data_IF_297283923416
#
_entry.id   IF_297283923416
#
_cell.length_a   1.000
_cell.length_b   1.000
_cell.length_c   1.000
_cell.angle_alpha   90.00
_cell.angle_beta   90.00
_cell.angle_gamma   90.00
#
_symmetry.space_group_name_H-M   'P 1'
#
loop_
_entity.id
_entity.type
_entity.pdbx_description
1 polymer ?
#
# COMPACT_ATOMS: atom_id res chain seq x y z
N UNK A 1 56.65 -18.39 71.75
CA UNK A 1 55.81 -18.86 71.14
C UNK A 1 55.90 -17.71 69.91
N UNK A 2 56.87 -18.24 69.00
CA UNK A 2 56.25 -19.04 67.47
C UNK A 2 55.58 -18.65 66.36
N UNK A 3 55.42 -18.82 64.85
CA UNK A 3 56.34 -18.94 64.42
C UNK A 3 56.25 -18.40 63.17
N UNK A 4 57.19 -19.04 61.95
CA UNK A 4 56.90 -18.72 60.31
C UNK A 4 56.58 -17.41 59.61
N UNK A 5 56.55 -16.78 58.82
CA UNK A 5 58.08 -17.04 57.48
C UNK A 5 57.62 -17.76 56.43
N UNK A 6 57.05 -16.61 55.77
CA UNK A 6 56.72 -17.08 53.98
C UNK A 6 56.34 -15.99 53.72
N UNK A 7 57.59 -15.26 52.67
CA UNK A 7 58.04 -16.21 51.12
C UNK A 7 56.45 -16.61 50.18
N UNK A 8 56.50 -15.84 49.34
CA UNK A 8 56.91 -15.39 47.97
C UNK A 8 56.30 -15.35 46.79
N UNK A 9 56.49 -14.68 45.33
CA UNK A 9 55.89 -15.04 44.04
C UNK A 9 54.11 -14.44 43.87
N UNK A 10 53.71 -14.16 42.69
CA UNK A 10 54.50 -13.65 41.27
C UNK A 10 53.70 -14.58 40.04
N UNK A 11 53.06 -13.66 39.32
CA UNK A 11 52.69 -13.69 38.07
C UNK A 11 51.55 -13.96 37.41
N UNK A 12 51.09 -13.45 36.44
CA UNK A 12 50.09 -14.22 35.44
C UNK A 12 48.47 -13.82 35.73
N UNK A 13 48.32 -12.53 35.49
CA UNK A 13 47.58 -11.94 34.26
C UNK A 13 46.36 -12.99 33.86
N UNK A 14 44.82 -12.50 34.40
CA UNK A 14 43.83 -12.93 34.27
C UNK A 14 42.77 -12.11 33.65
N UNK A 15 43.50 -10.94 32.89
CA UNK A 15 42.72 -10.16 31.81
C UNK A 15 41.65 -10.89 30.95
N UNK A 16 41.28 -12.18 31.16
CA UNK A 16 40.05 -12.83 29.88
C UNK A 16 39.34 -13.35 30.85
N UNK A 17 38.72 -12.74 31.98
CA UNK A 17 37.89 -12.80 32.89
C UNK A 17 36.75 -11.72 32.34
N UNK A 18 37.15 -10.47 32.54
CA UNK A 18 36.66 -9.65 32.99
C UNK A 18 36.22 -8.98 31.32
N UNK A 19 36.66 -9.61 30.23
CA UNK A 19 36.25 -8.97 28.22
C UNK A 19 34.61 -9.68 28.71
N UNK A 20 34.58 -10.51 28.97
CA UNK A 20 33.55 -11.40 28.66
C UNK A 20 32.62 -10.83 29.61
N UNK A 21 32.74 -10.59 31.07
CA UNK A 21 31.52 -9.83 31.81
C UNK A 21 31.42 -8.23 31.03
N UNK A 22 32.27 -7.63 30.66
CA UNK A 22 31.57 -6.33 30.06
C UNK A 22 31.06 -6.91 28.85
N UNK A 23 31.71 -7.55 28.12
CA UNK A 23 30.85 -7.93 26.83
C UNK A 23 29.11 -8.14 26.58
N UNK A 24 28.99 -9.22 27.90
CA UNK A 24 27.74 -9.75 28.41
C UNK A 24 26.76 -8.21 28.97
N UNK A 25 27.44 -7.21 29.91
CA UNK A 25 26.90 -6.45 30.58
C UNK A 25 26.57 -5.45 29.32
N UNK A 26 27.51 -4.59 28.28
CA UNK A 26 27.27 -4.35 26.90
C UNK A 26 26.28 -4.73 25.84
N UNK A 27 26.01 -6.22 26.26
CA UNK A 27 24.88 -6.72 25.23
C UNK A 27 24.06 -6.24 25.90
N UNK A 28 23.61 -6.75 27.07
CA UNK A 28 22.50 -6.43 28.10
C UNK A 28 21.91 -5.31 27.92
N UNK A 29 22.92 -4.24 28.41
CA UNK A 29 22.46 -2.35 28.02
C UNK A 29 22.21 -2.46 26.74
N UNK A 30 22.57 -3.36 25.38
CA UNK A 30 22.39 -2.92 23.89
C UNK A 30 21.00 -3.55 23.92
N UNK A 31 20.72 -4.47 24.70
CA UNK A 31 19.25 -4.68 24.29
C UNK A 31 18.40 -4.12 25.21
N UNK A 32 18.59 -3.42 25.95
CA UNK A 32 17.63 -2.83 27.31
C UNK A 32 17.62 -1.23 26.42
N UNK A 33 18.31 -1.34 25.26
CA UNK A 33 18.51 0.54 24.39
C UNK A 33 17.75 0.48 23.41
N UNK A 34 17.78 -0.93 22.58
CA UNK A 34 17.04 -1.03 21.31
C UNK A 34 15.54 -1.18 21.51
N UNK A 35 15.12 -1.51 22.43
CA UNK A 35 13.78 -1.85 23.20
C UNK A 35 12.74 -0.56 23.98
N UNK A 36 13.66 0.00 24.31
CA UNK A 36 12.53 1.10 25.45
C UNK A 36 11.80 2.28 25.36
N UNK A 37 11.69 2.00 23.81
CA UNK A 37 10.58 2.69 23.23
C UNK A 37 9.24 2.16 22.54
N UNK A 38 9.50 0.42 22.67
CA UNK A 38 9.20 -0.11 21.84
C UNK A 38 7.41 -0.74 22.21
N UNK A 39 6.43 0.50 22.33
CA UNK A 39 5.06 0.34 22.25
C UNK A 39 4.48 -0.35 21.16
N UNK A 40 4.06 -1.72 21.01
CA UNK A 40 3.44 -2.01 20.00
C UNK A 40 2.00 -1.16 19.96
N UNK A 41 2.21 -0.59 18.36
CA UNK A 41 0.48 -0.17 18.29
C UNK A 41 -0.22 -0.51 17.14
N UNK A 42 -1.45 -0.74 17.56
CA UNK A 42 -2.30 -1.57 16.27
C UNK A 42 -3.34 0.09 15.85
N UNK A 43 -2.90 -0.09 14.71
CA UNK A 43 -3.86 0.96 13.54
C UNK A 43 -4.82 0.03 12.54
N UNK A 44 -5.97 0.60 12.93
CA UNK A 44 -6.73 -0.03 11.34
C UNK A 44 -7.42 1.41 11.05
N UNK A 45 -7.55 1.04 9.79
CA UNK A 45 -8.24 2.24 8.84
C UNK A 45 -9.12 1.57 7.79
N UNK A 46 -10.50 2.27 8.38
CA UNK A 46 -12.00 1.98 7.35
C UNK A 46 -12.13 3.09 7.05
N UNK A 47 -12.29 2.90 5.48
CA UNK A 47 -13.09 4.04 4.96
C UNK A 47 -13.94 3.31 3.65
N UNK A 48 -14.69 4.01 3.20
CA UNK A 48 -15.33 3.72 1.95
C UNK A 48 -14.67 5.00 0.78
N UNK A 49 -14.06 4.48 -0.22
CA UNK A 49 -13.62 4.99 -1.27
C UNK A 49 -14.54 5.23 -2.62
N UNK A 50 -14.67 6.37 -3.02
CA UNK A 50 -14.84 7.03 -4.33
C UNK A 50 -14.05 6.67 -5.31
N UNK A 51 -14.79 6.46 -6.34
CA UNK A 51 -13.99 6.40 -8.02
C UNK A 51 -14.20 7.15 -8.73
N UNK A 52 -13.60 8.72 -8.24
CA UNK A 52 -14.31 9.73 -9.36
C UNK A 52 -13.96 9.74 -11.02
N UNK A 53 -13.20 8.61 -11.64
CA UNK A 53 -13.15 8.76 -13.23
C UNK A 53 -13.22 6.86 -13.53
N UNK A 54 -13.15 6.81 -14.08
CA UNK A 54 -12.89 4.93 -15.08
C UNK A 54 -11.70 4.29 -14.47
N UNK A 55 -11.88 3.29 -13.24
CA UNK A 55 -10.80 2.91 -12.76
C UNK A 55 -10.35 1.24 -13.36
N UNK A 56 -9.33 0.91 -13.38
CA UNK A 56 -9.02 -0.67 -13.82
C UNK A 56 -7.78 -1.20 -12.92
N UNK A 57 -8.84 -2.31 -12.20
CA UNK A 57 -8.26 -3.69 -11.65
C UNK A 57 -8.42 -5.03 -12.44
N UNK A 58 -7.14 -5.14 -13.16
CA UNK A 58 -7.23 -6.15 -14.12
C UNK A 58 -6.30 -7.59 -13.13
N UNK A 59 -6.99 -8.51 -13.58
CA UNK A 59 -6.78 -10.04 -12.77
C UNK A 59 -6.37 -10.48 -13.55
N UNK A 60 -5.86 -10.61 -14.93
CA UNK A 60 -4.97 -11.53 -15.67
C UNK A 60 -4.57 -10.40 -16.69
N UNK A 61 -3.14 -10.79 -17.54
CA UNK A 61 -2.69 -9.82 -18.56
C UNK A 61 -3.23 -10.99 -19.69
N UNK A 62 -3.95 -11.50 -20.31
CA UNK A 62 -3.97 -12.41 -21.27
C UNK A 62 -3.86 -11.37 -22.87
N UNK A 63 -3.60 -12.11 -23.69
CA UNK A 63 -3.07 -11.09 -24.77
C UNK A 63 -4.60 -11.06 -25.24
N UNK A 64 -4.68 -9.46 -25.70
CA UNK A 64 -6.00 -8.59 -26.22
C UNK A 64 -7.08 -8.48 -24.98
N UNK A 65 -6.76 -9.33 -23.96
CA UNK A 65 -8.17 -9.13 -23.08
C UNK A 65 -7.33 -8.91 -21.66
N UNK A 66 -8.30 -8.14 -20.98
CA UNK A 66 -8.37 -7.00 -20.08
C UNK A 66 -9.46 -7.10 -18.73
N UNK A 67 -9.50 -8.35 -18.21
CA UNK A 67 -10.65 -8.48 -17.50
C UNK A 67 -10.57 -8.19 -15.85
N UNK A 68 -11.46 -7.21 -15.57
CA UNK A 68 -11.89 -6.73 -14.09
C UNK A 68 -11.37 -8.34 -12.70
N UNK A 69 -10.88 -7.54 -11.91
CA UNK A 69 -11.03 -8.56 -10.54
C UNK A 69 -12.50 -8.08 -10.20
N UNK A 70 -13.45 -9.62 -9.77
CA UNK A 70 -14.64 -9.41 -9.71
C UNK A 70 -14.84 -10.38 -8.70
N UNK A 71 -15.94 -10.20 -7.56
CA UNK A 71 -16.54 -11.49 -6.64
C UNK A 71 -17.36 -11.89 -7.31
N UNK A 72 -18.01 -12.97 -7.36
CA UNK A 72 -19.23 -13.33 -7.46
C UNK A 72 -20.06 -13.58 -5.77
N UNK A 73 -20.89 -12.92 -5.32
CA UNK A 73 -21.40 -13.19 -5.01
C UNK A 73 -23.15 -14.04 -4.45
N UNK A 74 -23.36 -15.58 -4.38
CA UNK A 74 -24.51 -16.25 -4.06
C UNK A 74 -25.12 -14.74 -3.31
N UNK A 75 -26.47 -14.56 -3.91
CA UNK A 75 -27.20 -13.59 -3.40
C UNK A 75 -28.36 -13.64 -3.82
N UNK A 76 -28.92 -14.42 -3.14
CA UNK A 76 -30.84 -14.94 -3.02
C UNK A 76 -31.79 -13.46 -3.60
N UNK A 77 -32.39 -14.06 -4.26
CA UNK A 77 -33.75 -13.14 -4.73
C UNK A 77 -35.23 -13.35 -4.36
N UNK A 78 -36.05 -13.18 -3.89
CA UNK A 78 -37.50 -12.71 -3.45
C UNK A 78 -38.42 -11.64 -3.64
N UNK A 79 -40.02 -12.01 -3.73
CA UNK A 79 -40.76 -10.38 -4.18
C UNK A 79 -41.18 -9.60 -3.44
N UNK A 80 -40.57 -9.59 -2.18
CA UNK A 80 -40.39 -8.65 -1.50
C UNK A 80 -39.45 -7.90 -1.19
N UNK A 81 -38.19 -7.75 -2.19
CA UNK A 81 -36.89 -7.01 -2.72
C UNK A 81 -36.09 -8.30 -1.33
N UNK A 82 -36.48 -9.15 -0.71
CA UNK A 82 -36.03 -10.14 0.17
C UNK A 82 -34.87 -10.89 -0.74
N UNK A 83 -34.50 -12.47 -0.06
CA UNK A 83 -33.28 -12.97 -0.80
C UNK A 83 -33.51 -13.93 -0.85
N UNK A 84 -34.25 -14.68 -2.04
CA UNK A 84 -34.35 -16.33 -2.65
C UNK A 84 -33.39 -17.99 -3.29
N UNK A 85 -33.11 -16.99 -4.73
CA UNK A 85 -32.05 -17.55 -5.31
C UNK A 85 -31.52 -16.55 -6.89
N UNK A 86 -29.92 -16.31 -6.63
CA UNK A 86 -29.43 -15.63 -7.62
C UNK A 86 -27.47 -15.19 -7.15
N UNK A 87 -27.28 -14.40 -8.27
CA UNK A 87 -25.53 -14.12 -8.20
C UNK A 87 -25.34 -12.60 -8.81
N UNK A 88 -24.74 -12.20 -7.83
CA UNK A 88 -24.17 -10.35 -7.95
C UNK A 88 -22.50 -10.65 -8.43
N UNK A 89 -22.41 -10.38 -9.27
CA UNK A 89 -20.88 -10.13 -9.66
C UNK A 89 -20.39 -8.59 -9.40
N UNK A 90 -19.60 -8.38 -8.46
CA UNK A 90 -19.10 -7.39 -7.84
C UNK A 90 -17.58 -6.19 -8.46
N UNK A 91 -16.95 -5.42 -9.02
CA UNK A 91 -15.74 -5.15 -8.82
C UNK A 91 -15.25 -5.18 -7.80
N UNK A 92 -14.18 -6.23 -7.76
CA UNK A 92 -12.81 -6.46 -6.41
C UNK A 92 -11.73 -5.79 -6.36
N UNK A 93 -11.50 -4.91 -5.79
CA UNK A 93 -10.10 -3.93 -5.29
C UNK A 93 -8.83 -4.80 -4.52
N UNK A 94 -8.32 -5.92 -5.16
CA UNK A 94 -7.82 -7.01 -4.10
C UNK A 94 -6.48 -6.30 -3.29
N UNK A 95 -6.47 -7.02 -1.99
CA UNK A 95 -5.38 -7.04 -1.06
C UNK A 95 -3.91 -6.82 -1.54
N UNK A 96 -4.02 -7.61 -2.94
CA UNK A 96 -2.30 -7.28 -3.99
C UNK A 96 -2.74 -6.52 -4.22
N UNK A 97 -3.43 -5.67 -4.75
CA UNK A 97 -3.75 -4.19 -5.97
C UNK A 97 -3.35 -3.15 -4.76
N UNK A 98 -3.91 -3.35 -3.90
CA UNK A 98 -3.99 -2.01 -2.71
C UNK A 98 -2.79 -1.97 -1.84
N UNK A 99 -2.08 -3.37 -1.67
CA UNK A 99 -0.68 -3.08 -1.47
C UNK A 99 0.47 -2.74 -2.79
N UNK A 100 0.22 -2.81 -3.87
CA UNK A 100 0.92 -2.48 -4.60
C UNK A 100 0.61 -1.18 -4.96
N UNK A 101 0.22 -0.28 -5.09
CA UNK A 101 -0.70 0.68 -4.72
C UNK A 101 0.02 1.69 -3.58
N UNK A 102 0.08 1.24 -2.38
CA UNK A 102 0.78 1.83 -1.14
C UNK A 102 2.31 1.66 -1.37
N UNK A 103 2.56 0.76 -1.63
CA UNK A 103 4.02 0.35 -1.82
C UNK A 103 4.56 1.44 -3.00
N UNK A 104 3.84 1.33 -4.17
CA UNK A 104 4.11 2.26 -4.80
C UNK A 104 4.25 4.36 -4.52
N UNK A 105 3.65 4.35 -3.67
CA UNK A 105 3.64 6.08 -2.55
C UNK A 105 4.44 6.18 -2.19
N UNK A 106 5.60 4.69 -1.18
CA UNK A 106 6.50 5.20 -0.34
C UNK A 106 7.69 5.39 -1.82
N UNK A 107 7.51 4.29 -2.25
CA UNK A 107 8.96 4.23 -3.44
C UNK A 107 9.10 5.48 -4.33
N UNK A 108 7.85 6.04 -5.07
CA UNK A 108 8.08 6.66 -5.42
C UNK A 108 8.10 8.23 -4.93
N UNK A 109 7.59 8.23 -3.55
CA UNK A 109 7.85 9.58 -2.64
C UNK A 109 9.54 9.85 -2.77
N UNK A 110 9.41 11.58 -2.66
CA UNK A 110 10.88 11.96 -3.11
C UNK A 110 11.32 12.22 -1.33
N UNK A 111 12.99 11.63 -1.85
CA UNK A 111 13.41 11.78 -0.64
C UNK A 111 14.16 13.41 -0.52
N UNK A 112 14.89 13.99 0.56
CA UNK A 112 16.07 15.59 0.37
C UNK A 112 16.98 14.55 0.23
N UNK A 113 18.00 14.48 -0.10
CA UNK A 113 19.38 14.47 0.02
C UNK A 113 19.89 15.73 -0.08
N UNK A 114 21.56 15.86 0.66
CA UNK A 114 21.98 16.80 0.72
C UNK A 114 23.67 16.16 0.78
N UNK A 115 23.88 16.78 -0.33
CA UNK A 115 26.08 17.20 -0.89
C UNK A 115 25.60 18.02 -0.18
N UNK A 116 26.18 18.68 0.93
CA UNK A 116 26.33 20.11 1.27
C UNK A 116 26.90 21.01 0.93
N UNK A 117 26.94 21.59 -0.61
CA UNK A 117 26.82 22.63 -1.77
C UNK A 117 25.33 22.45 -2.93
N UNK A 118 24.45 21.54 -2.88
CA UNK A 118 23.20 21.00 -3.61
C UNK A 118 22.17 20.77 -2.85
N UNK A 119 21.03 21.06 -2.55
CA UNK A 119 19.76 20.35 -2.61
C UNK A 119 19.28 19.47 -3.87
N UNK A 120 19.39 18.16 -3.52
CA UNK A 120 18.67 17.38 -4.69
C UNK A 120 17.58 16.50 -4.06
N UNK A 121 17.00 16.91 -4.79
CA UNK A 121 15.30 15.38 -4.79
C UNK A 121 15.91 14.02 -5.54
N UNK A 122 15.41 13.30 -4.95
CA UNK A 122 15.53 11.95 -5.37
C UNK A 122 14.51 11.01 -5.04
N UNK A 123 13.73 9.95 -6.12
CA UNK A 123 12.59 9.02 -5.70
C UNK A 123 13.30 8.10 -4.47
N UNK A 124 13.02 7.66 -3.78
CA UNK A 124 13.09 6.82 -2.25
C UNK A 124 13.56 6.08 -2.85
N UNK A 125 12.89 5.19 -4.29
CA UNK A 125 13.16 3.60 -4.72
C UNK A 125 14.96 4.12 -5.26
N UNK A 126 14.97 5.04 -5.75
CA UNK A 126 16.50 5.35 -6.50
C UNK A 126 17.16 5.19 -5.35
N UNK A 127 17.21 6.27 -4.07
CA UNK A 127 17.84 6.84 -2.93
C UNK A 127 18.86 5.39 -2.28
N UNK A 128 17.39 4.45 -1.97
CA UNK A 128 18.05 3.28 -1.36
C UNK A 128 18.11 1.88 -2.69
N UNK A 129 18.26 2.01 -3.89
CA UNK A 129 18.82 1.43 -4.79
C UNK A 129 17.77 -0.31 -4.85
N UNK A 130 16.38 0.51 -4.57
CA UNK A 130 15.30 -0.48 -4.25
C UNK A 130 14.25 -0.67 -5.96
N UNK A 131 13.35 -1.80 -5.99
CA UNK A 131 12.73 -1.80 -6.80
C UNK A 131 11.58 -2.37 -5.99
N UNK A 132 10.14 -2.26 -6.68
CA UNK A 132 8.77 -2.54 -6.00
C UNK A 132 8.46 -4.16 -6.73
N UNK A 133 9.10 -4.07 -7.55
CA UNK A 133 9.69 -5.93 -8.26
C UNK A 133 10.59 -6.17 -8.01
N UNK A 134 10.65 -7.21 -6.48
CA UNK A 134 12.03 -7.44 -6.14
C UNK A 134 12.35 -8.36 -6.57
N UNK A 135 12.56 -8.70 -7.92
CA UNK A 135 13.30 -9.90 -9.06
C UNK A 135 14.79 -9.58 -9.40
N UNK A 136 14.99 -8.24 -9.67
CA UNK A 136 16.47 -7.84 -9.68
C UNK A 136 17.19 -6.87 -9.19
N UNK A 137 16.72 -6.53 -8.03
CA UNK A 137 16.78 -5.02 -7.67
C UNK A 137 18.32 -4.89 -6.45
N UNK A 138 18.83 -6.01 -5.95
CA UNK A 138 19.34 -6.07 -4.60
C UNK A 138 21.06 -6.23 -5.26
N UNK A 139 22.23 -6.19 -5.38
CA UNK A 139 23.83 -6.63 -5.57
C UNK A 139 23.85 -7.84 -5.22
N UNK A 140 22.95 -8.36 -3.65
CA UNK A 140 23.35 -9.28 -2.98
C UNK A 140 21.96 -10.42 -3.42
N UNK A 141 20.84 -9.90 -3.88
CA UNK A 141 19.95 -10.89 -4.48
C UNK A 141 18.62 -10.84 -2.86
N UNK A 142 19.40 -9.74 -1.84
CA UNK A 142 18.43 -9.56 -0.99
C UNK A 142 17.91 -8.28 -0.47
N UNK A 143 16.41 -8.27 0.12
CA UNK A 143 15.80 -7.43 0.51
C UNK A 143 16.70 -6.60 2.20
N UNK A 144 16.94 -5.49 2.58
CA UNK A 144 17.26 -5.41 3.47
C UNK A 144 16.09 -5.22 4.73
N UNK A 145 15.87 -5.58 5.53
CA UNK A 145 14.67 -6.11 6.62
C UNK A 145 14.20 -4.74 7.34
N UNK A 146 15.40 -3.93 7.45
CA UNK A 146 15.46 -2.83 8.21
C UNK A 146 14.56 -1.68 7.27
N UNK A 147 14.37 -1.64 6.22
CA UNK A 147 14.04 -0.97 5.36
C UNK A 147 12.31 -0.77 5.59
N UNK A 148 11.38 0.51 5.54
CA UNK A 148 9.90 1.14 5.94
C UNK A 148 9.34 0.13 4.53
N UNK A 149 9.91 0.20 3.51
CA UNK A 149 8.61 -0.46 2.60
C UNK A 149 8.91 -1.49 2.37
N UNK A 150 9.96 -2.60 2.90
CA UNK A 150 10.59 -3.54 3.25
C UNK A 150 9.75 -4.70 4.25
N UNK A 151 9.57 -3.90 5.46
CA UNK A 151 9.15 -4.06 6.79
C UNK A 151 7.78 -3.96 7.12
N UNK A 152 7.14 -2.99 6.56
CA UNK A 152 5.52 -2.92 6.15
C UNK A 152 4.66 -3.83 5.75
N UNK A 153 5.72 -3.87 4.47
CA UNK A 153 4.71 -4.84 3.31
C UNK A 153 5.18 -6.04 2.93
N UNK A 154 6.22 -5.99 3.71
CA UNK A 154 6.93 -7.28 3.36
C UNK A 154 7.78 -7.68 1.87
N UNK A 155 8.55 -8.43 1.88
CA UNK A 155 9.14 -8.73 0.73
C UNK A 155 9.56 -10.56 0.98
N UNK A 156 10.04 -11.23 -0.39
CA UNK A 156 10.08 -12.37 -0.65
C UNK A 156 11.16 -12.42 -1.63
N UNK A 157 12.52 -13.21 -2.12
CA UNK A 157 13.57 -13.14 -2.21
C UNK A 157 13.85 -14.73 -2.75
N UNK A 158 14.79 -15.16 -3.75
CA UNK A 158 15.53 -16.33 -3.54
C UNK A 158 16.74 -16.93 -3.24
N UNK A 159 17.82 -15.96 -3.10
CA UNK A 159 18.75 -16.18 -2.64
C UNK A 159 19.33 -15.43 -1.60
N UNK A 160 19.42 -16.14 0.04
CA UNK A 160 19.01 -17.18 -0.03
C UNK A 160 17.36 -17.40 -0.33
N UNK A 161 16.37 -18.50 -0.21
CA UNK A 161 15.29 -18.30 -0.30
C UNK A 161 15.20 -17.74 0.89
N UNK A 162 14.23 -17.23 1.12
CA UNK A 162 12.89 -15.95 1.95
C UNK A 162 12.68 -15.38 2.38
N UNK A 163 11.11 -15.44 3.17
CA UNK A 163 10.45 -14.18 2.74
C UNK A 163 9.40 -13.14 4.10
N UNK A 164 9.67 -12.10 3.99
CA UNK A 164 9.67 -11.21 4.89
C UNK A 164 7.80 -11.40 5.12
N UNK A 165 6.79 -11.70 6.05
CA UNK A 165 5.29 -11.34 6.26
C UNK A 165 5.09 -9.69 6.43
N UNK A 166 5.19 -8.74 5.81
CA UNK A 166 4.61 -7.74 6.16
C UNK A 166 3.35 -7.12 7.04
N UNK A 167 3.70 -6.46 7.82
CA UNK A 167 2.94 -5.92 9.39
C UNK A 167 1.85 -5.31 8.20
N UNK A 168 1.55 -4.79 7.74
CA UNK A 168 0.00 -3.90 7.41
C UNK A 168 -1.00 -5.11 6.12
N UNK A 169 -1.81 -5.59 6.68
CA UNK A 169 -2.96 -6.87 6.30
C UNK A 169 -4.00 -5.77 5.91
N UNK A 170 -5.19 -6.13 4.46
CA UNK A 170 -5.80 -5.35 3.87
C UNK A 170 -7.26 -6.50 3.88
N UNK A 171 -8.47 -5.79 3.81
CA UNK A 171 -9.57 -6.16 3.88
C UNK A 171 -10.21 -5.75 3.37
N UNK A 172 -11.33 -5.67 3.10
CA UNK A 172 -12.53 -4.68 2.39
C UNK A 172 -12.54 -5.03 0.56
N UNK A 173 -12.34 -4.47 -0.14
CA UNK A 173 -12.28 -3.93 -1.56
C UNK A 173 -13.39 -4.48 -2.62
N UNK A 174 -14.32 -5.64 -2.13
CA UNK A 174 -15.45 -5.58 -2.96
C UNK A 174 -16.02 -4.34 -3.25
N UNK A 175 -16.65 -3.82 -4.27
CA UNK A 175 -17.72 -2.90 -4.49
C UNK A 175 -18.43 -2.81 -3.61
N UNK A 176 -19.21 -1.63 -2.96
CA UNK A 176 -21.18 -1.77 -3.00
C UNK A 176 -22.18 -1.79 -3.95
N UNK A 177 -21.97 -1.11 -5.01
CA UNK A 177 -22.28 -1.35 -6.57
C UNK A 177 -21.76 -2.22 -7.46
N UNK A 178 -22.69 -2.86 -8.55
CA UNK A 178 -22.29 -3.94 -9.65
C UNK A 178 -22.52 -2.82 -10.68
N UNK A 179 -21.52 -2.36 -10.73
CA UNK A 179 -20.97 -1.29 -11.95
C UNK A 179 -20.03 -1.92 -12.60
N UNK A 180 -20.66 -2.07 -13.52
CA UNK A 180 -19.21 -2.80 -14.84
C UNK A 180 -18.98 -2.45 -16.09
N UNK A 181 -18.60 -1.43 -16.72
CA UNK A 181 -18.39 -1.13 -17.87
C UNK A 181 -17.58 -1.71 -18.97
N UNK A 182 -18.00 -2.50 -19.67
CA UNK A 182 -16.95 -3.13 -20.67
C UNK A 182 -16.80 -2.14 -22.06
N UNK A 183 -16.00 -1.59 -22.18
CA UNK A 183 -15.34 -0.88 -23.07
C UNK A 183 -13.74 -1.58 -24.06
N UNK A 184 -14.57 -1.47 -25.54
CA UNK A 184 -13.64 -2.49 -26.48
C UNK A 184 -12.56 -0.89 -26.83
N UNK A 185 -11.65 -1.29 -27.14
CA UNK A 185 -10.52 -0.23 -27.38
C UNK A 185 -9.71 -0.71 -28.36
N UNK A 186 -9.88 -0.36 -29.75
CA UNK A 186 -8.66 -0.70 -30.65
C UNK A 186 -7.78 0.00 -30.55
N UNK A 187 -6.30 -0.87 -30.32
CA UNK A 187 -5.56 -0.23 -30.10
C UNK A 187 -4.49 -1.58 -31.19
N UNK A 188 -4.66 -1.35 -32.62
CA UNK A 188 -3.24 -1.39 -33.60
C UNK A 188 -2.32 -0.39 -33.20
N UNK A 189 -1.35 -0.72 -33.19
CA UNK A 189 0.17 -0.06 -33.10
C UNK A 189 0.35 0.82 -34.88
N UNK A 190 0.19 2.12 -34.49
CA UNK A 190 0.23 2.79 -35.73
C UNK A 190 1.35 2.20 -36.95
N UNK A 191 2.50 1.11 -36.59
CA UNK A 191 3.10 1.02 -37.35
C UNK A 191 2.65 -0.32 -38.04
N UNK A 192 2.21 -1.41 -37.02
CA UNK A 192 1.20 -2.37 -37.26
C UNK A 192 -0.15 -2.09 -38.52
N UNK A 193 -0.98 -0.95 -37.80
CA UNK A 193 -2.06 -0.32 -38.78
C UNK A 193 -1.83 0.15 -40.32
N UNK A 194 -0.32 0.90 -40.21
CA UNK A 194 0.04 1.08 -41.44
C UNK A 194 0.94 0.22 -42.29
N UNK A 195 1.45 -0.99 -41.66
CA UNK A 195 1.75 -2.06 -42.27
C UNK A 195 0.59 -2.77 -43.00
N UNK A 196 -0.12 -3.60 -41.89
CA UNK A 196 -1.77 -3.82 -42.93
C UNK A 196 -2.29 -3.13 -43.69
N UNK A 197 -2.24 -1.90 -43.73
CA UNK A 197 -2.94 -0.99 -44.31
C UNK A 197 -2.16 -1.13 -45.84
N UNK A 198 -0.66 -1.01 -45.86
CA UNK A 198 -0.13 -0.75 -47.25
C UNK A 198 -0.04 -2.16 -47.60
N UNK A 199 -0.14 -3.46 -46.89
CA UNK A 199 -0.64 -5.07 -47.60
C UNK A 199 -2.04 -5.10 -48.09
N UNK A 200 -2.65 -3.88 -47.35
CA UNK A 200 -4.27 -4.23 -47.76
C UNK A 200 -4.36 -3.37 -49.19
N UNK A 201 -3.41 -2.28 -49.39
CA UNK A 201 -3.49 -1.64 -50.54
C UNK A 201 -2.64 -2.21 -51.40
N UNK A 202 -1.80 -2.64 -51.05
CA UNK A 202 -0.84 -3.47 -52.29
C UNK A 202 -1.81 -4.94 -52.47
N UNK A 203 -2.15 -5.48 -52.06
CA UNK A 203 -3.34 -6.86 -52.04
C UNK A 203 -4.37 -6.22 -53.15
N UNK A 204 -5.23 -5.36 -52.62
CA UNK A 204 -5.73 -4.55 -53.30
C UNK A 204 -5.43 -4.14 -55.22
N UNK A 205 -4.25 -3.17 -54.80
CA UNK A 205 -3.86 -3.02 -56.59
C UNK A 205 -3.13 -4.28 -57.07
N UNK A 206 -2.31 -5.37 -56.70
CA UNK A 206 -2.33 -6.61 -57.33
C UNK A 206 -3.12 -7.24 -58.14
N UNK A 207 -4.86 -7.62 -57.06
CA UNK A 207 -5.94 -7.96 -57.62
C UNK A 207 -6.62 -7.07 -58.46
N UNK A 208 -6.38 -6.16 -58.98
CA UNK A 208 -6.83 -5.15 -60.05
C UNK A 208 -6.21 -5.22 -61.81
N UNK A 209 -4.87 -5.06 -61.55
CA UNK A 209 -3.53 -5.22 -62.51
C UNK A 209 -3.87 -6.83 -63.37
N UNK A 210 -4.13 -7.81 -62.23
CA UNK A 210 -4.26 -8.94 -62.47
C UNK A 210 -6.04 -9.04 -63.05
N UNK A 211 -6.78 -8.05 -63.08
CA UNK A 211 -8.54 -8.52 -63.47
C UNK A 211 -8.89 -7.83 -64.78
N UNK A 212 -7.79 -7.37 -65.67
CA UNK A 212 -8.65 -7.21 -66.76
C UNK A 212 -8.70 -8.74 -67.88
N UNK A 213 -8.73 -9.75 -67.24
CA UNK A 213 -9.25 -11.10 -68.18
C UNK A 213 -10.54 -11.83 -67.71
N UNK A 214 -10.33 -11.65 -66.18
CA UNK A 214 -11.47 -12.90 -65.99
C UNK A 214 -12.94 -12.21 -65.21
N UNK A 215 -13.90 -12.16 -65.68
CA UNK A 215 -15.32 -12.52 -64.93
C UNK A 215 -15.45 -14.18 -63.87
N UNK A 216 -16.10 -13.26 -63.16
CA UNK A 216 -16.31 -15.02 -62.33
C UNK A 216 -15.54 -15.51 -60.86
N UNK A 217 -15.24 -14.56 -59.85
CA UNK A 217 -14.39 -14.91 -58.97
C UNK A 217 -14.81 -14.29 -57.16
N UNK A 218 -15.77 -14.99 -56.50
CA UNK A 218 -15.83 -14.33 -55.21
C UNK A 218 -14.81 -13.72 -54.67
N UNK A 219 -14.86 -12.12 -54.26
CA UNK A 219 -14.01 -11.96 -53.18
C UNK A 219 -13.89 -12.13 -52.29
N UNK A 220 -12.83 -13.06 -51.59
CA UNK A 220 -12.69 -13.06 -50.01
C UNK A 220 -12.15 -11.67 -49.60
N UNK A 221 -12.84 -11.52 -49.09
CA UNK A 221 -11.89 -10.26 -48.50
C UNK A 221 -11.57 -10.10 -47.29
N UNK A 222 -9.40 -9.91 -47.21
CA UNK A 222 -9.10 -10.28 -46.19
C UNK A 222 -9.27 -9.37 -45.17
N UNK A 223 -10.53 -9.61 -44.10
CA UNK A 223 -10.74 -8.88 -43.01
C UNK A 223 -9.08 -8.36 -42.20
N UNK A 224 -8.74 -7.55 -42.39
CA UNK A 224 -7.81 -7.82 -41.32
C UNK A 224 -8.13 -7.27 -39.86
N UNK A 225 -8.61 -8.63 -39.61
CA UNK A 225 -8.99 -8.70 -38.47
C UNK A 225 -8.39 -7.66 -37.03
N UNK A 226 -8.93 -6.35 -37.18
CA UNK A 226 -8.29 -5.34 -36.06
C UNK A 226 -8.49 -6.57 -34.61
N UNK A 227 -6.73 -6.50 -33.74
CA UNK A 227 -6.81 -6.76 -32.80
C UNK A 227 -7.70 -6.13 -31.96
N UNK A 228 -8.92 -6.27 -30.92
CA UNK A 228 -9.32 -5.78 -30.99
C UNK A 228 -9.23 -5.89 -29.23
N UNK A 229 -8.67 -5.34 -28.50
CA UNK A 229 -7.71 -4.80 -27.28
C UNK A 229 -9.50 -4.32 -26.29
N UNK A 230 -9.87 -5.54 -25.93
CA UNK A 230 -11.05 -5.81 -24.46
C UNK A 230 -10.72 -5.26 -23.05
N UNK A 231 -11.45 -4.47 -22.65
CA UNK A 231 -10.78 -4.00 -21.19
C UNK A 231 -11.88 -3.45 -20.11
N UNK A 232 -12.31 -4.17 -19.22
CA UNK A 232 -13.45 -4.20 -18.49
C UNK A 232 -12.75 -2.77 -17.44
N UNK A 233 -13.74 -1.50 -17.19
CA UNK A 233 -13.64 -0.33 -16.57
C UNK A 233 -14.70 -0.21 -14.92
N UNK A 234 -14.51 -0.30 -13.83
CA UNK A 234 -15.00 0.24 -12.37
C UNK A 234 -15.87 1.88 -13.07
N UNK A 235 -16.77 1.80 -13.15
CA UNK A 235 -17.44 2.95 -13.65
C UNK A 235 -17.45 3.98 -12.72
N UNK A 236 -17.03 5.33 -13.14
CA UNK A 236 -17.25 6.84 -11.75
C UNK A 236 -18.03 6.80 -11.31
N UNK A 237 -18.02 7.21 -10.37
CA UNK A 237 -18.94 7.26 -8.84
C UNK A 237 -18.99 5.41 -8.14
N UNK A 238 -18.70 4.82 -8.36
CA UNK A 238 -18.29 3.47 -7.69
C UNK A 238 -17.68 3.48 -6.18
N UNK A 239 -18.12 2.66 -5.17
CA UNK A 239 -17.88 3.08 -4.36
C UNK A 239 -17.54 1.82 -3.82
N UNK A 240 -16.14 2.05 -2.79
CA UNK A 240 -15.21 0.05 -2.48
C UNK A 240 -14.86 1.02 -1.10
N UNK A 241 -15.60 -0.10 0.03
CA UNK A 241 -15.41 0.09 1.16
C UNK A 241 -13.86 -0.85 1.24
N UNK A 242 -13.10 -0.10 2.03
CA UNK A 242 -11.10 -0.56 2.19
C UNK A 242 -11.02 -0.90 4.11
N UNK A 243 -10.35 -2.03 4.54
CA UNK A 243 -9.90 -2.59 5.44
C UNK A 243 -8.32 -2.07 5.69
N UNK A 244 -7.58 -1.78 6.56
CA UNK A 244 -6.07 -2.16 6.42
C UNK A 244 -5.90 -2.12 8.56
N UNK A 245 -5.75 -2.89 8.89
CA UNK A 245 -4.73 -3.30 9.81
C UNK A 245 -3.35 -3.38 9.92
N UNK A 246 -2.88 -2.43 10.58
CA UNK A 246 -1.53 -3.13 11.24
C UNK A 246 -0.79 -3.27 12.43
N UNK A 247 -0.17 -3.71 12.41
CA UNK A 247 0.53 -4.52 13.79
C UNK A 247 1.81 -3.57 14.00
N UNK A 248 2.28 -2.43 14.09
CA UNK A 248 3.44 -1.22 13.71
C UNK A 248 3.99 -0.95 15.92
N UNK A 249 5.62 -0.96 15.08
CA UNK A 249 6.33 0.04 16.24
C UNK A 249 5.85 1.12 16.20
N UNK A 250 5.95 1.93 17.76
CA UNK A 250 5.08 3.05 17.68
C UNK A 250 5.90 4.01 17.15
N UNK A 251 5.92 5.46 17.17
CA UNK A 251 5.94 6.59 16.65
C UNK A 251 7.53 6.46 16.60
N UNK A 252 8.22 6.40 17.28
CA UNK A 252 9.87 6.55 17.13
C UNK A 252 10.29 5.21 15.70
N UNK A 253 9.45 4.64 15.49
CA UNK A 253 10.07 3.99 14.50
C UNK A 253 9.24 4.49 12.74
N UNK A 254 8.54 5.24 12.90
CA UNK A 254 7.97 6.26 12.03
C UNK A 254 6.65 5.34 10.74
N UNK A 255 6.47 3.82 11.51
CA UNK A 255 5.25 2.88 10.92
C UNK A 255 4.22 3.59 10.74
N UNK A 256 3.23 4.23 12.19
CA UNK A 256 1.73 4.27 11.17
C UNK A 256 2.06 5.75 10.64
N UNK A 257 3.12 6.35 10.34
CA UNK A 257 3.47 7.70 10.04
C UNK A 257 3.76 7.38 9.04
N UNK A 258 4.35 6.23 7.85
CA UNK A 258 4.34 5.63 7.08
C UNK A 258 3.29 4.80 6.44
N UNK A 259 2.29 4.31 7.75
CA UNK A 259 1.27 3.97 6.88
C UNK A 259 0.38 4.40 6.57
N UNK A 260 -0.14 5.53 7.04
CA UNK A 260 -1.38 6.88 7.28
C UNK A 260 -0.57 7.75 5.91
N UNK A 261 0.83 8.56 5.09
CA UNK A 261 1.09 8.17 4.41
C UNK A 261 0.71 7.83 3.18
N UNK A 262 1.51 6.42 3.06
CA UNK A 262 1.21 5.55 1.70
C UNK A 262 -0.26 5.26 1.93
N UNK A 263 -1.26 5.42 2.54
CA UNK A 263 -2.85 4.94 2.56
C UNK A 263 -3.16 6.51 1.78
N UNK A 264 -2.97 7.43 2.23
CA UNK A 264 -3.25 8.96 1.78
C UNK A 264 -2.84 9.36 0.24
N UNK A 265 -1.34 9.02 0.31
CA UNK A 265 -1.09 8.98 -1.35
C UNK A 265 -0.95 8.13 -2.38
N UNK A 266 -1.49 6.96 -1.72
CA UNK A 266 -1.92 5.83 -2.31
C UNK A 266 -3.08 5.62 -2.78
N UNK A 267 -4.03 6.19 -2.95
CA UNK A 267 -5.44 7.29 -3.03
C UNK A 267 -5.20 7.86 -4.48
N UNK A 268 -3.98 9.04 -4.27
CA UNK A 268 -4.04 9.68 -5.25
C UNK A 268 -2.96 9.24 -6.86
N UNK A 269 -2.58 8.14 -6.14
CA UNK A 269 -1.86 7.50 -7.74
C UNK A 269 -2.57 5.96 -8.21
N UNK A 270 -3.72 5.67 -7.19
CA UNK A 270 -4.41 4.79 -7.64
C UNK A 270 -4.70 4.26 -9.02
N UNK A 271 -4.35 3.41 -9.59
CA UNK A 271 -4.19 3.23 -11.33
C UNK A 271 -3.47 2.45 -11.58
N UNK A 272 -4.03 1.83 -12.82
CA UNK A 272 -2.72 0.99 -13.06
C UNK A 272 -2.03 1.46 -14.63
N UNK A 273 -0.75 2.06 -14.23
CA UNK A 273 0.08 2.61 -15.12
C UNK A 273 -0.10 3.88 -15.61
N UNK A 274 -1.33 4.34 -15.27
CA UNK A 274 -1.58 5.80 -15.08
C UNK A 274 -2.29 6.08 -13.97
N UNK A 275 -2.02 6.95 -13.05
CA UNK A 275 -2.82 7.34 -11.72
C UNK A 275 -4.08 8.21 -12.44
N UNK A 276 -5.05 7.61 -11.76
CA UNK A 276 -6.56 8.23 -11.89
C UNK A 276 -7.03 8.77 -10.40
N UNK A 277 -6.57 8.23 -9.18
CA UNK A 277 -6.38 8.45 -8.15
C UNK A 277 -8.03 7.86 -7.72
N UNK A 278 -8.63 8.02 -5.96
CA UNK A 278 -9.67 7.58 -5.82
C UNK A 278 -9.78 8.56 -4.79
N UNK A 279 -10.60 9.22 -4.30
CA UNK A 279 -11.39 9.65 -3.34
C UNK A 279 -11.34 9.08 -2.26
N UNK A 280 -11.07 9.71 -0.87
CA UNK A 280 -12.49 9.02 0.46
C UNK A 280 -13.58 10.36 0.14
N UNK A 281 -14.70 9.31 0.32
CA UNK A 281 -15.84 9.36 0.52
C UNK A 281 -16.50 10.84 1.08
N UNK A 282 -17.42 11.46 0.53
CA UNK A 282 -17.81 13.11 1.60
C UNK A 282 -19.16 12.54 1.37
N UNK A 283 -19.55 12.65 2.96
CA UNK A 283 -21.44 11.97 2.67
C UNK A 283 -21.48 12.87 3.89
N UNK A 284 -22.99 13.22 4.03
CA UNK A 284 -23.66 14.03 5.24
C UNK A 284 -24.18 12.84 6.44
N UNK A 285 -22.89 11.96 6.47
CA UNK A 285 -23.45 10.39 7.03
C UNK A 285 -23.32 10.60 9.17
N UNK A 286 -22.43 11.26 9.37
CA UNK A 286 -22.71 11.60 11.12
C UNK A 286 -23.60 12.78 11.63
N UNK A 287 -23.10 13.87 10.67
CA UNK A 287 -24.54 14.92 11.35
C UNK A 287 -26.13 14.92 10.33
N UNK A 288 -27.30 14.89 11.13
CA UNK A 288 -28.37 14.88 10.79
C UNK A 288 -28.28 16.17 10.02
N UNK A 289 -28.01 17.50 10.12
CA UNK A 289 -28.16 18.50 8.96
C UNK A 289 -26.93 18.43 7.72
N UNK A 290 -27.96 17.53 7.11
CA UNK A 290 -27.01 17.62 5.69
C UNK A 290 -26.17 18.56 4.75
N UNK A 291 -25.77 19.61 4.96
CA UNK A 291 -25.17 20.65 5.04
C UNK A 291 -23.72 20.34 5.16
N UNK A 292 -23.03 19.59 6.32
CA UNK A 292 -21.78 19.00 6.42
C UNK A 292 -21.28 17.84 6.40
N UNK A 293 -21.21 17.73 4.53
CA UNK A 293 -20.83 16.39 4.40
C UNK A 293 -18.83 16.12 5.51
N UNK A 294 -18.44 15.08 5.57
CA UNK A 294 -17.81 14.61 6.20
C UNK A 294 -16.98 13.37 5.42
N UNK A 295 -16.01 13.21 5.76
CA UNK A 295 -15.18 11.86 5.33
C UNK A 295 -15.94 10.61 5.63
N UNK A 296 -15.93 9.31 4.94
CA UNK A 296 -16.81 8.29 5.66
C UNK A 296 -14.97 7.58 5.80
N UNK A 297 -14.50 7.71 7.15
CA UNK A 297 -13.71 7.36 7.44
C UNK A 297 -13.51 6.73 9.11
N UNK A 298 -12.73 5.85 9.55
CA UNK A 298 -12.84 5.57 10.52
C UNK A 298 -11.31 4.64 11.14
N UNK A 299 -10.50 5.42 12.36
CA UNK A 299 -9.46 4.78 12.51
C UNK A 299 -9.39 4.47 13.94
N UNK A 300 -9.04 3.79 13.89
CA UNK A 300 -8.63 2.81 15.39
C UNK A 300 -7.47 2.42 15.65
N UNK A 301 -6.94 3.48 17.00
CA UNK A 301 -5.75 3.50 17.37
C UNK A 301 -5.48 2.56 18.58
N UNK A 302 -4.88 1.60 19.33
CA UNK A 302 -5.03 1.17 20.80
C UNK A 302 -3.37 0.00 20.27
N UNK A 303 -3.29 -0.36 22.09
CA UNK A 303 -2.34 -1.17 22.25
C UNK A 303 -3.39 -2.70 21.55
N UNK A 304 -4.56 -2.21 21.19
CA UNK A 304 -5.49 -3.91 21.05
C UNK A 304 -6.32 -2.91 19.49
N UNK A 305 -6.88 -4.08 19.15
CA UNK A 305 -8.10 -2.94 18.10
C UNK A 305 -9.23 -3.31 18.78
N UNK A 306 -10.40 -2.51 18.60
CA UNK A 306 -12.09 -3.04 19.16
C UNK A 306 -12.53 -4.22 18.21
N UNK A 307 -13.10 -5.09 19.30
CA UNK A 307 -13.60 -6.43 18.72
C UNK A 307 -14.26 -6.18 18.10
N UNK A 308 -14.86 -5.54 17.67
CA UNK A 308 -16.11 -4.73 16.45
C UNK A 308 -15.41 -4.14 15.57
N UNK A 309 -14.78 -4.31 14.27
CA UNK A 309 -13.86 -3.36 12.95
C UNK A 309 -15.54 -3.16 12.53
N UNK A 310 -15.00 -2.14 11.84
CA UNK A 310 -15.99 -1.41 10.91
C UNK A 310 -16.12 -1.65 9.27
N UNK A 311 -16.43 -2.80 8.97
CA UNK A 311 -16.22 -3.86 7.77
C UNK A 311 -17.95 -3.79 7.53
N UNK A 312 -18.04 -3.60 5.85
CA UNK A 312 -19.02 -3.68 5.32
C UNK A 312 -19.55 -5.10 4.61
N UNK A 313 -20.56 -5.76 4.75
CA UNK A 313 -20.38 -7.04 4.24
C UNK A 313 -21.55 -6.49 2.63
N UNK A 314 -20.50 -7.53 2.09
CA UNK A 314 -20.19 -7.24 0.36
C UNK A 314 -21.66 -7.69 -0.24
N UNK A 315 -22.41 -8.09 0.55
CA UNK A 315 -23.56 -8.63 -0.01
C UNK A 315 -24.47 -7.33 0.01
N UNK A 316 -24.40 -6.02 0.52
CA UNK A 316 -25.00 -4.77 0.63
C UNK A 316 -25.00 -4.28 -0.75
N UNK A 317 -25.70 -3.85 -1.55
CA UNK A 317 -25.50 -3.84 -2.57
C UNK A 317 -26.13 -1.97 -3.26
N UNK A 318 -27.12 -1.28 -1.61
CA UNK A 318 -27.39 0.02 -1.59
C UNK A 318 -25.84 1.01 -1.00
N UNK A 319 -25.76 1.97 -2.05
CA UNK A 319 -24.82 2.72 -1.01
C UNK A 319 -25.40 3.43 -0.05
N UNK A 320 -26.58 3.79 0.45
CA UNK A 320 -27.41 4.54 1.82
C UNK A 320 -27.07 3.65 2.53
N UNK A 321 -27.60 2.25 2.56
CA UNK A 321 -27.27 0.88 3.21
C UNK A 321 -26.25 0.63 3.48
N UNK A 322 -25.22 0.65 3.23
CA UNK A 322 -23.21 0.91 3.50
C UNK A 322 -23.17 1.60 4.33
N UNK A 323 -23.15 3.05 3.54
CA UNK A 323 -23.33 4.05 4.65
C UNK A 323 -23.90 4.01 5.89
N UNK A 324 -25.55 3.19 6.13
CA UNK A 324 -25.65 2.97 7.44
C UNK A 324 -25.17 2.28 7.99
N UNK A 325 -24.92 1.18 7.80
CA UNK A 325 -24.01 -0.15 8.18
C UNK A 325 -22.61 0.53 9.07
N UNK A 326 -21.97 1.15 7.91
CA UNK A 326 -20.34 1.41 8.34
C UNK A 326 -21.36 2.91 9.37
N UNK A 327 -21.97 3.93 9.56
CA UNK A 327 -22.50 4.67 10.68
C UNK A 327 -22.37 3.80 11.53
N UNK A 328 -23.14 2.84 11.67
CA UNK A 328 -24.11 1.65 12.90
C UNK A 328 -22.69 1.21 13.62
N UNK A 329 -21.54 1.07 13.22
CA UNK A 329 -20.31 -0.02 13.05
C UNK A 329 -19.80 0.90 13.75
N UNK A 330 -19.67 2.00 13.29
CA UNK A 330 -18.51 3.03 14.03
C UNK A 330 -18.94 3.62 14.88
N UNK A 331 -20.19 3.63 15.44
CA UNK A 331 -20.63 4.38 16.66
C UNK A 331 -20.85 3.84 17.71
N UNK A 332 -20.38 2.03 17.50
CA UNK A 332 -20.97 1.05 18.79
C UNK A 332 -19.91 1.36 19.84
N UNK A 333 -18.58 1.65 19.37
CA UNK A 333 -17.75 1.95 20.91
C UNK A 333 -18.04 3.10 21.48
N UNK A 334 -17.35 3.25 22.95
CA UNK A 334 -17.82 3.82 23.71
C UNK A 334 -16.51 4.46 23.53
N UNK A 335 -15.49 4.79 23.27
CA UNK A 335 -13.89 5.35 23.37
C UNK A 335 -13.88 5.96 21.98
N UNK A 336 -14.91 6.91 21.46
CA UNK A 336 -15.13 7.62 20.74
C UNK A 336 -14.10 9.16 20.90
N UNK A 337 -13.25 9.72 20.15
CA UNK A 337 -12.75 11.25 20.17
C UNK A 337 -12.51 11.86 19.34
N UNK A 338 -12.77 13.21 19.43
CA UNK A 338 -13.47 14.06 18.25
C UNK A 338 -12.08 15.13 18.12
N UNK A 339 -11.16 15.07 19.28
CA UNK A 339 -9.17 15.88 18.56
C UNK A 339 -8.62 15.61 18.09
N UNK A 340 -7.94 15.82 17.75
CA UNK A 340 -7.20 15.35 16.00
C UNK A 340 -5.63 15.50 16.65
N UNK A 341 -5.20 15.94 17.58
CA UNK A 341 -3.40 15.70 17.97
C UNK A 341 -3.07 14.02 17.94
N UNK A 342 -2.23 13.41 16.96
CA UNK A 342 -1.72 12.49 17.04
C UNK A 342 -0.90 12.23 18.21
N UNK A 343 0.17 12.68 19.03
CA UNK A 343 0.92 12.87 19.62
C UNK A 343 0.15 12.44 21.60
N UNK A 344 -0.76 13.25 21.82
CA UNK A 344 -2.34 13.26 22.73
C UNK A 344 -2.89 12.14 22.21
N UNK A 345 -3.27 11.15 21.33
CA UNK A 345 -4.18 10.08 21.32
C UNK A 345 -2.81 9.01 21.54
N UNK A 346 -1.91 9.06 21.15
CA UNK A 346 -0.93 8.16 21.53
C UNK A 346 -0.63 8.09 22.84
N UNK A 347 -0.44 9.40 23.39
CA UNK A 347 0.20 9.08 24.99
C UNK A 347 -1.42 9.08 26.40
N UNK A 348 -2.86 9.08 25.01
CA UNK A 348 -4.24 8.52 26.11
C UNK A 348 -3.19 6.66 26.03
N UNK A 349 -3.32 5.90 24.90
CA UNK A 349 -3.19 4.67 24.84
C UNK A 349 -1.54 4.64 25.70
N UNK A 350 -0.86 5.37 25.69
CA UNK A 350 0.35 4.75 26.44
C UNK A 350 0.19 4.83 27.64
N UNK A 351 -0.62 5.52 28.19
CA UNK A 351 -1.05 6.03 29.62
C UNK A 351 -1.88 4.76 30.40
N UNK A 352 -2.38 3.43 29.62
CA UNK A 352 -3.48 2.79 29.52
C UNK A 352 -4.91 3.14 30.06
N UNK A 353 -4.77 4.19 29.78
CA UNK A 353 -6.59 5.06 29.91
C UNK A 353 -7.53 4.37 28.74
N UNK A 354 -7.17 4.19 27.97
CA UNK A 354 -7.59 3.67 26.84
C UNK A 354 -7.28 2.53 25.70
N UNK A 355 -7.59 1.33 26.09
CA UNK A 355 -6.99 0.21 25.25
C UNK A 355 -6.85 0.55 24.12
N UNK A 356 -8.14 1.00 23.42
CA UNK A 356 -8.36 1.47 21.76
C UNK A 356 -9.06 2.86 21.75
N UNK A 357 -8.64 3.83 21.09
CA UNK A 357 -9.31 5.36 20.72
C UNK A 357 -9.84 5.13 19.29
N UNK A 358 -11.19 5.52 19.03
CA UNK A 358 -11.72 5.47 17.83
C UNK A 358 -11.85 7.05 17.16
N UNK A 359 -11.26 7.33 15.97
CA UNK A 359 -11.19 8.34 15.75
C UNK A 359 -12.39 8.38 14.11
N UNK A 360 -13.05 9.63 14.18
CA UNK A 360 -14.25 9.30 12.87
C UNK A 360 -14.39 10.63 12.07
N UNK A 361 -14.88 10.32 11.11
CA UNK A 361 -14.86 11.29 9.45
C UNK A 361 -13.83 12.05 9.99
N UNK A 362 -13.83 13.96 9.77
CA UNK A 362 -13.16 14.61 9.49
C UNK A 362 -11.89 14.49 11.02
N UNK A 363 -11.99 14.10 12.23
CA UNK A 363 -11.17 13.93 13.09
C UNK A 363 -10.10 13.11 12.81
N UNK A 364 -10.31 11.80 12.25
CA UNK A 364 -9.61 10.91 11.37
C UNK A 364 -9.21 11.29 10.30
N UNK A 365 -9.32 11.73 9.70
CA UNK A 365 -8.59 12.20 8.05
C UNK A 365 -7.63 13.42 8.80
N UNK A 366 -7.90 14.48 9.58
CA UNK A 366 -6.83 15.07 10.00
C UNK A 366 -5.49 14.43 10.69
N UNK A 367 -5.77 13.55 11.51
CA UNK A 367 -4.83 12.47 12.25
C UNK A 367 -4.62 11.89 11.38
N UNK A 368 -4.62 11.02 10.86
CA UNK A 368 -3.75 10.38 9.27
C UNK A 368 -2.91 11.59 8.75
N UNK A 369 -3.65 13.09 8.39
CA UNK A 369 -2.85 13.90 7.61
C UNK A 369 -1.72 14.19 8.36
N UNK A 370 -1.80 14.73 9.59
CA UNK A 370 -0.61 15.12 11.03
C UNK A 370 0.49 14.07 10.46
N UNK A 371 0.03 12.35 10.85
CA UNK A 371 0.69 11.37 10.54
C UNK A 371 1.59 11.46 9.13
N UNK A 372 0.70 11.71 8.02
CA UNK A 372 1.24 11.55 6.98
C UNK A 372 2.57 12.60 6.49
N UNK A 373 2.06 13.65 7.55
CA UNK A 373 2.85 15.32 7.09
C UNK A 373 4.40 15.13 8.06
N UNK A 374 4.06 14.26 9.31
CA UNK A 374 5.19 14.06 9.81
C UNK A 374 6.58 13.20 9.54
N UNK A 375 5.67 12.02 8.29
CA UNK A 375 6.27 11.37 7.48
C UNK A 375 7.21 11.88 6.58
N UNK A 376 6.49 12.52 6.09
CA UNK A 376 7.17 13.16 4.37
C UNK A 376 8.37 14.47 5.50
N UNK A 377 8.24 15.15 6.63
CA UNK A 377 8.98 16.53 7.31
C UNK A 377 9.87 15.74 8.01
N UNK A 378 9.67 14.89 9.17
CA UNK A 378 10.61 14.30 9.73
C UNK A 378 11.36 12.94 8.93
N UNK A 379 10.86 12.09 8.08
CA UNK A 379 11.68 10.92 7.80
C UNK A 379 12.11 11.27 6.43
N UNK A 380 11.56 11.65 5.18
CA UNK A 380 11.67 11.59 3.91
C UNK A 380 12.44 13.55 4.19
N UNK A 381 12.05 14.44 4.48
CA UNK A 381 13.25 15.37 4.25
C UNK A 381 14.65 15.48 4.69
N UNK A 382 14.61 14.79 6.06
CA UNK A 382 15.63 14.35 6.78
C UNK A 382 16.60 13.05 6.74
N UNK A 383 16.37 12.47 5.39
CA UNK A 383 16.30 11.11 5.87
C UNK A 383 18.03 10.75 5.74
N UNK A 384 19.00 11.68 4.91
CA UNK A 384 20.55 11.49 5.38
C UNK A 384 21.24 11.93 7.12
N UNK A 385 20.01 12.06 7.81
CA UNK A 385 20.18 12.29 9.49
C UNK A 385 20.14 11.47 10.40
N UNK A 386 19.08 10.21 9.74
CA UNK A 386 18.28 9.60 10.62
C UNK A 386 19.15 8.24 11.22
N UNK A 387 19.46 8.28 12.44
CA UNK A 387 20.43 7.03 12.76
C UNK A 387 19.13 5.43 12.49
N UNK A 388 19.04 5.63 11.14
CA UNK A 388 18.50 4.15 10.78
C UNK A 388 19.75 3.52 10.10
N UNK A 389 20.00 2.03 10.54
CA UNK A 389 21.18 1.15 10.47
C UNK A 389 21.25 1.16 9.16
N UNK A 390 20.60 1.43 7.84
CA UNK A 390 20.13 1.63 6.31
C UNK A 390 20.94 2.63 5.49
N UNK A 391 20.99 4.04 6.60
CA UNK A 391 21.54 5.12 5.86
C UNK A 391 22.61 5.40 6.78
N UNK A 392 22.93 4.56 7.76
CA UNK A 392 24.52 4.26 8.25
C UNK A 392 25.47 3.42 7.19
N UNK A 393 25.03 2.44 6.89
CA UNK A 393 25.17 1.74 5.41
C UNK A 393 25.61 2.66 4.15
N UNK A 394 24.10 3.60 3.44
CA UNK A 394 24.67 3.82 2.59
C UNK A 394 25.02 4.91 2.31
N UNK A 395 25.71 5.84 3.52
CA UNK A 395 26.24 6.63 3.69
C UNK A 395 27.94 6.23 3.91
N UNK A 396 28.39 5.24 4.59
CA UNK A 396 29.28 4.13 4.09
C UNK A 396 30.02 3.67 2.89
N UNK A 397 29.08 3.36 2.13
CA UNK A 397 29.08 3.10 0.94
C UNK A 397 29.89 4.63 -0.18
N UNK A 398 29.09 5.16 0.05
CA UNK A 398 29.21 6.67 -0.76
C UNK A 398 30.06 7.09 -0.15
N UNK A 399 30.77 7.13 1.02
CA UNK A 399 32.59 7.58 1.25
C UNK A 399 33.72 6.69 1.21
N UNK A 400 32.93 5.74 0.66
CA UNK A 400 34.53 4.31 0.24
C UNK A 400 34.16 4.53 -1.25
N UNK A 401 33.24 5.27 -2.14
CA UNK A 401 33.54 5.70 -3.17
C UNK A 401 33.92 6.72 -4.00
N UNK A 402 34.06 7.74 -2.76
CA UNK A 402 34.52 8.92 -2.64
C UNK A 402 35.97 9.12 -2.38
N UNK A 403 36.72 8.10 -1.72
CA UNK A 403 38.07 7.52 -1.46
C UNK A 403 38.58 6.59 -2.88
N UNK A 404 38.59 6.46 -3.51
CA UNK A 404 39.01 6.44 -4.58
C UNK A 404 39.09 7.29 -5.63
#
# INVERSE_FOLDING_TARGET
MSEKGSKKEGKETNSGKDAKSEVAQTTKLVEELIFSDNTYVNMAIYAILEVPQELYFGKLSEKNINLLETVTLSIDIDEGGNIVRGEIKKPYFSPTKQRGVERRAIAYSLVKTSDDINVKYVPYYKYFNLSIDVTNTYQTGVPNPRDILTYLWGATWTTPTAYLRGRIHYGGGVAIQSLLERKQRNRVEYNIYNMLKIEGEESTKKTTEDREGMTGGEGKEFEVAQMIWTKEYVEPYTLIPIVRVGTLLGISNMEPHAMAYAFLQGLNIAGAGTPKGMNILEDPWLKLNNKCKEKVLVVDVGTHLLDEPVVIPPAIPSPSDAINEFKKKALTSQNIISESDPDKVFDEVKSGKHVCIRLIGDTAYKFLKVLSDKFVNEYLMKIDNLDIPRVKLYNKIIMSSQSI
#
